data_IF_985062183964
#
_entry.id   IF_985062183964
#
_cell.length_a   1.000
_cell.length_b   1.000
_cell.length_c   1.000
_cell.angle_alpha   90.00
_cell.angle_beta   90.00
_cell.angle_gamma   90.00
#
_symmetry.space_group_name_H-M   'P 1'
#
loop_
_entity.id
_entity.type
_entity.pdbx_description
1 polymer ?
#
# COMPACT_ATOMS: atom_id res chain seq x y z
N UNK A 1 33.25 -20.99 -4.01
CA UNK A 1 32.59 -19.92 -3.61
C UNK A 1 32.98 -19.86 -2.02
N UNK A 2 32.59 -18.88 -0.73
CA UNK A 2 32.34 -18.84 0.31
C UNK A 2 31.74 -18.34 0.98
N UNK A 3 30.80 -19.35 1.70
CA UNK A 3 29.58 -19.21 2.46
C UNK A 3 29.31 -18.28 3.34
N UNK A 4 30.30 -17.46 3.77
CA UNK A 4 30.18 -16.41 4.32
C UNK A 4 30.16 -14.92 3.79
N UNK A 5 30.05 -14.86 2.36
CA UNK A 5 30.02 -13.74 1.81
C UNK A 5 28.46 -14.05 1.46
N UNK A 6 28.35 -15.08 0.80
CA UNK A 6 27.04 -15.18 0.52
C UNK A 6 25.69 -15.39 1.61
N UNK A 7 26.03 -15.40 2.99
CA UNK A 7 25.17 -15.17 3.97
C UNK A 7 25.18 -14.02 4.25
N UNK A 8 26.13 -13.00 4.28
CA UNK A 8 26.34 -11.41 4.10
C UNK A 8 24.92 -10.95 3.13
N UNK A 9 25.54 -11.37 1.97
CA UNK A 9 24.72 -10.86 0.91
C UNK A 9 23.10 -11.30 0.98
N UNK A 10 22.73 -12.61 1.00
CA UNK A 10 21.59 -12.80 0.54
C UNK A 10 20.86 -12.99 1.88
N UNK A 11 21.18 -12.99 3.02
CA UNK A 11 20.45 -13.30 4.58
C UNK A 11 19.68 -14.66 4.76
N UNK A 12 20.43 -15.67 4.11
CA UNK A 12 19.64 -16.94 3.88
C UNK A 12 19.80 -17.78 5.00
N UNK A 13 19.13 -18.78 5.41
CA UNK A 13 19.54 -19.89 6.12
C UNK A 13 20.58 -20.74 5.66
N UNK A 14 21.46 -20.63 6.74
CA UNK A 14 22.52 -22.25 6.22
C UNK A 14 22.60 -23.02 5.22
N UNK A 15 21.53 -23.48 5.57
CA UNK A 15 21.11 -25.28 4.69
C UNK A 15 20.95 -24.61 3.06
N UNK A 16 20.32 -23.32 3.02
CA UNK A 16 19.53 -23.49 1.42
C UNK A 16 21.26 -22.81 0.76
N UNK A 17 22.09 -22.40 1.47
CA UNK A 17 23.23 -21.92 0.90
C UNK A 17 24.22 -23.13 0.77
N UNK A 18 24.13 -23.77 1.88
CA UNK A 18 25.26 -25.45 1.58
C UNK A 18 24.84 -25.98 0.44
N UNK A 19 23.05 -25.82 0.33
CA UNK A 19 22.89 -26.70 -0.53
C UNK A 19 22.89 -26.33 -1.80
N UNK A 20 22.92 -24.96 -2.58
CA UNK A 20 23.08 -24.06 -3.36
C UNK A 20 24.66 -24.42 -3.76
N UNK A 21 25.45 -24.65 -2.87
CA UNK A 21 27.02 -24.62 -3.09
C UNK A 21 27.15 -26.55 -3.86
N UNK A 22 26.65 -27.18 -2.94
CA UNK A 22 27.26 -28.13 -3.23
C UNK A 22 26.24 -28.75 -4.93
N UNK A 23 25.08 -28.07 -5.10
CA UNK A 23 24.65 -28.37 -6.76
C UNK A 23 25.39 -27.70 -7.36
N UNK A 24 25.76 -26.36 -7.29
CA UNK A 24 27.23 -25.59 -8.17
C UNK A 24 28.26 -26.52 -8.47
N UNK A 25 28.67 -26.71 -7.40
CA UNK A 25 29.83 -28.50 -7.64
C UNK A 25 29.44 -28.85 -8.40
N UNK A 26 28.53 -29.79 -8.28
CA UNK A 26 28.05 -30.92 -8.57
C UNK A 26 28.06 -30.90 -10.21
N UNK A 27 27.23 -29.77 -10.28
CA UNK A 27 26.76 -29.23 -12.14
C UNK A 27 28.42 -29.16 -12.63
N UNK A 28 28.92 -28.19 -11.98
CA UNK A 28 30.87 -27.97 -12.35
C UNK A 28 31.59 -29.63 -13.10
N UNK A 29 31.30 -30.27 -11.96
CA UNK A 29 31.76 -31.67 -12.15
C UNK A 29 31.38 -33.09 -13.13
N UNK A 30 29.98 -32.64 -13.43
CA UNK A 30 29.19 -33.20 -15.07
C UNK A 30 29.63 -32.47 -16.05
N UNK A 31 30.07 -30.69 -16.16
CA UNK A 31 30.10 -30.41 -16.82
C UNK A 31 31.76 -30.65 -17.55
N UNK A 32 32.54 -31.24 -16.72
CA UNK A 32 33.95 -31.04 -16.98
C UNK A 32 34.29 -32.21 -18.01
N UNK A 33 33.35 -33.64 -18.18
CA UNK A 33 33.49 -34.55 -18.98
C UNK A 33 32.96 -34.53 -20.69
N UNK A 34 32.06 -33.20 -21.16
CA UNK A 34 31.33 -32.95 -22.51
C UNK A 34 32.06 -31.37 -22.29
N UNK A 35 32.14 -31.52 -23.28
CA UNK A 35 32.81 -30.53 -24.45
C UNK A 35 32.24 -29.47 -24.61
N UNK A 36 32.90 -28.10 -24.35
CA UNK A 36 32.53 -26.82 -24.80
C UNK A 36 31.41 -26.13 -25.26
N UNK A 37 30.31 -26.23 -23.83
CA UNK A 37 29.38 -24.80 -23.41
C UNK A 37 29.56 -24.86 -22.10
N UNK A 38 30.67 -24.12 -21.84
CA UNK A 38 30.45 -23.41 -20.30
C UNK A 38 29.28 -22.64 -20.20
N UNK A 39 28.06 -23.46 -19.76
CA UNK A 39 26.61 -23.02 -19.18
C UNK A 39 27.22 -22.33 -18.15
N UNK A 40 27.65 -21.10 -17.70
CA UNK A 40 27.86 -20.25 -16.65
C UNK A 40 26.70 -20.81 -15.75
N UNK A 41 26.77 -21.49 -14.45
CA UNK A 41 25.48 -21.99 -13.46
C UNK A 41 25.21 -20.73 -12.50
N UNK A 42 23.70 -20.35 -13.43
CA UNK A 42 23.29 -19.39 -12.80
C UNK A 42 23.20 -19.47 -11.06
N UNK A 43 24.04 -18.88 -10.23
CA UNK A 43 23.73 -18.71 -8.79
C UNK A 43 22.38 -18.69 -8.68
N UNK A 44 22.19 -17.21 -9.02
CA UNK A 44 20.36 -16.64 -8.40
C UNK A 44 19.45 -17.55 -8.58
N UNK A 45 19.86 -18.39 -9.90
CA UNK A 45 18.27 -19.76 -9.90
C UNK A 45 18.51 -20.88 -9.32
N UNK A 46 19.66 -21.35 -8.73
CA UNK A 46 19.93 -22.55 -8.09
C UNK A 46 19.48 -21.86 -6.69
N UNK A 47 19.76 -21.06 -5.98
CA UNK A 47 19.39 -20.26 -4.41
C UNK A 47 18.10 -20.16 -5.04
N UNK A 48 17.19 -19.63 -6.05
CA UNK A 48 16.04 -19.69 -6.17
C UNK A 48 14.91 -21.02 -5.92
N UNK A 49 15.82 -21.86 -6.34
CA UNK A 49 15.23 -23.05 -6.58
C UNK A 49 15.61 -23.93 -5.32
N UNK A 50 16.28 -23.72 -4.48
CA UNK A 50 16.57 -24.30 -2.88
C UNK A 50 16.21 -23.37 -2.18
N UNK A 51 15.72 -22.12 -1.93
CA UNK A 51 14.84 -21.06 -1.23
C UNK A 51 13.01 -21.84 -1.63
N UNK A 52 12.55 -21.91 -2.64
CA UNK A 52 12.04 -22.51 -3.26
C UNK A 52 11.00 -24.02 -2.49
N UNK A 53 12.06 -24.74 -2.15
CA UNK A 53 12.22 -26.32 -1.92
C UNK A 53 12.04 -26.41 -0.05
N UNK A 54 13.02 -24.75 0.31
CA UNK A 54 12.81 -24.53 1.68
C UNK A 54 11.71 -24.17 2.23
N UNK A 55 10.75 -23.25 1.41
CA UNK A 55 10.02 -22.36 2.15
C UNK A 55 8.76 -23.79 2.19
N UNK A 56 8.42 -24.44 0.79
CA UNK A 56 7.64 -25.74 0.91
C UNK A 56 7.73 -26.69 2.11
N UNK A 57 8.43 -26.45 2.86
CA UNK A 57 8.56 -27.43 3.97
C UNK A 57 8.62 -26.59 5.62
N UNK A 58 8.37 -24.96 5.13
CA UNK A 58 7.90 -24.47 6.51
C UNK A 58 6.54 -24.66 6.80
N UNK A 59 6.45 -24.98 8.10
CA UNK A 59 5.17 -25.43 8.37
C UNK A 59 3.82 -24.74 7.53
N UNK A 60 2.66 -25.09 7.10
CA UNK A 60 1.53 -25.09 6.53
C UNK A 60 0.77 -23.74 7.77
N UNK A 61 0.87 -22.53 7.26
CA UNK A 61 0.02 -21.86 8.34
C UNK A 61 -0.60 -20.88 7.50
N UNK A 62 -2.18 -20.79 7.77
CA UNK A 62 -2.89 -20.12 6.58
C UNK A 62 -2.16 -18.95 6.43
N UNK A 63 -2.42 -18.02 5.23
CA UNK A 63 -1.46 -16.71 5.14
C UNK A 63 -2.99 -15.76 5.39
N UNK A 64 -3.36 -15.34 6.76
CA UNK A 64 -4.55 -14.41 7.03
C UNK A 64 -4.38 -13.22 7.64
N UNK A 65 -3.04 -12.46 7.58
CA UNK A 65 -2.42 -11.30 7.84
C UNK A 65 -1.75 -10.48 6.87
N UNK A 66 -3.09 -9.75 6.36
CA UNK A 66 -2.66 -8.50 5.44
C UNK A 66 -1.67 -7.55 5.87
N UNK A 67 -1.00 -7.03 4.74
CA UNK A 67 0.34 -6.08 5.19
C UNK A 67 0.23 -5.34 3.80
N UNK A 68 -0.16 -4.26 3.64
CA UNK A 68 0.00 -2.92 2.61
C UNK A 68 1.62 -2.56 2.90
N UNK A 69 2.72 -2.54 1.85
CA UNK A 69 4.26 -1.59 1.12
C UNK A 69 3.45 -0.27 0.39
N UNK A 70 3.50 1.07 0.78
CA UNK A 70 3.47 1.98 -0.57
C UNK A 70 4.85 2.56 -0.46
N UNK A 71 4.43 2.79 -1.72
CA UNK A 71 6.03 3.82 -2.45
C UNK A 71 5.14 5.07 -3.07
N UNK A 72 5.70 5.88 -3.22
CA UNK A 72 5.18 7.50 -4.00
C UNK A 72 6.37 8.00 -4.77
N UNK A 73 6.06 8.27 -6.00
CA UNK A 73 7.17 9.40 -7.04
C UNK A 73 6.13 10.81 -7.05
N UNK A 74 6.95 11.43 -8.01
CA UNK A 74 6.17 12.87 -8.36
C UNK A 74 4.45 12.23 -8.98
N UNK A 75 4.45 11.77 -9.64
CA UNK A 75 3.55 11.67 -9.95
C UNK A 75 2.24 10.17 -9.67
N UNK A 76 2.81 9.50 -9.05
CA UNK A 76 2.51 8.16 -8.84
C UNK A 76 2.18 7.32 -7.87
N UNK A 77 1.29 6.60 -7.25
CA UNK A 77 1.08 6.37 -5.92
C UNK A 77 1.02 4.15 -6.00
N UNK A 78 1.99 4.05 -5.78
CA UNK A 78 2.23 2.19 -5.98
C UNK A 78 1.43 1.62 -4.31
N UNK A 79 0.66 0.80 -4.32
CA UNK A 79 0.36 -0.26 -3.05
C UNK A 79 0.41 -1.28 -3.92
N UNK A 80 1.19 -2.21 -2.59
CA UNK A 80 1.21 -3.60 -2.62
C UNK A 80 0.54 -4.55 -1.39
N UNK A 81 -0.25 -5.53 -1.69
CA UNK A 81 -0.58 -6.42 -0.27
C UNK A 81 0.10 -7.64 -0.37
N UNK A 82 0.40 -7.63 0.58
CA UNK A 82 1.04 -9.45 1.38
C UNK A 82 0.28 -9.68 2.25
N UNK A 83 0.15 -10.86 1.80
CA UNK A 83 -0.51 -12.15 3.00
C UNK A 83 0.58 -12.63 3.66
N UNK A 84 0.53 -12.85 4.21
CA UNK A 84 1.65 -13.37 5.55
C UNK A 84 1.30 -14.44 6.80
N UNK A 85 1.44 -14.68 7.44
CA UNK A 85 1.07 -16.54 7.94
C UNK A 85 1.04 -15.56 9.36
N UNK A 86 1.89 -15.08 9.55
CA UNK A 86 2.20 -14.22 11.43
C UNK A 86 2.83 -13.20 11.56
N UNK A 87 2.62 -12.77 12.77
CA UNK A 87 2.66 -10.96 12.89
C UNK A 87 3.93 -10.60 13.46
N UNK A 88 4.91 -12.06 13.84
CA UNK A 88 5.85 -12.01 14.80
C UNK A 88 7.15 -11.01 14.03
N UNK A 89 7.34 -10.91 12.72
CA UNK A 89 8.11 -10.24 11.68
C UNK A 89 7.54 -9.38 10.88
N UNK A 90 6.74 -8.66 11.95
CA UNK A 90 5.77 -7.85 10.84
C UNK A 90 6.77 -6.27 10.45
N UNK A 91 7.87 -5.71 11.46
CA UNK A 91 8.59 -4.92 11.12
C UNK A 91 8.99 -4.98 9.52
N UNK A 92 9.87 -6.75 9.25
CA UNK A 92 10.90 -6.75 8.04
C UNK A 92 9.63 -6.85 6.91
N UNK A 93 8.51 -7.53 7.63
CA UNK A 93 7.55 -7.86 6.31
C UNK A 93 6.87 -6.15 5.15
N UNK A 94 6.74 -5.54 6.11
CA UNK A 94 6.28 -3.87 6.12
C UNK A 94 7.47 -3.52 5.38
N UNK A 95 8.83 -3.46 5.43
CA UNK A 95 9.92 -3.19 5.02
C UNK A 95 10.01 -4.24 3.25
N UNK A 96 9.75 -5.39 3.32
CA UNK A 96 9.80 -5.73 2.22
C UNK A 96 8.51 -5.32 1.10
N UNK A 97 7.08 -5.52 1.77
CA UNK A 97 6.31 -4.58 1.04
C UNK A 97 6.47 -3.01 0.46
N UNK A 98 7.29 -1.91 1.10
CA UNK A 98 7.30 -1.07 0.84
C UNK A 98 8.95 -1.18 -0.40
N UNK A 99 9.36 -2.07 -0.33
CA UNK A 99 10.14 -2.03 -0.91
C UNK A 99 9.71 -2.53 -2.18
N UNK A 100 8.96 -3.54 -2.53
CA UNK A 100 7.86 -4.40 -3.33
C UNK A 100 7.23 -3.12 -4.21
N UNK A 101 6.62 -2.08 -3.06
CA UNK A 101 5.93 -0.99 -3.80
C UNK A 101 7.09 -0.09 -4.47
N UNK A 102 8.19 0.14 -4.22
CA UNK A 102 9.25 1.26 -5.13
C UNK A 102 9.45 0.45 -6.47
N UNK A 103 9.57 -1.02 -6.44
CA UNK A 103 9.72 -1.81 -7.78
C UNK A 103 8.49 -1.38 -8.21
N UNK A 104 7.81 -2.07 -7.90
CA UNK A 104 6.13 -1.30 -9.11
C UNK A 104 6.25 -0.49 -9.54
N UNK A 105 6.59 0.89 -8.41
CA UNK A 105 6.62 2.06 -9.73
C UNK A 105 7.87 2.07 -10.55
N UNK A 106 9.07 1.42 -10.40
CA UNK A 106 9.92 1.05 -11.34
C UNK A 106 10.01 0.24 -12.71
N UNK A 107 9.31 -1.12 -12.47
CA UNK A 107 9.34 -1.87 -13.07
C UNK A 107 7.67 -2.08 -13.70
N UNK A 108 6.72 -1.77 -13.18
CA UNK A 108 5.33 -2.05 -13.68
C UNK A 108 4.76 -3.26 -12.34
N UNK A 109 3.26 -2.84 -12.13
CA UNK A 109 2.92 -3.62 -11.15
C UNK A 109 2.93 -5.53 -11.50
N UNK A 110 2.78 -5.44 -12.89
CA UNK A 110 2.81 -7.11 -13.31
C UNK A 110 4.09 -7.97 -12.83
N UNK A 111 5.09 -6.95 -12.88
CA UNK A 111 6.75 -7.36 -12.96
C UNK A 111 6.51 -7.75 -11.18
N UNK A 112 5.99 -6.96 -10.22
CA UNK A 112 5.79 -7.00 -8.73
C UNK A 112 5.30 -8.95 -8.44
N UNK A 113 3.89 -8.73 -9.43
CA UNK A 113 3.04 -9.51 -8.76
C UNK A 113 3.60 -11.30 -9.38
N UNK A 114 4.35 -11.63 -10.67
CA UNK A 114 4.91 -12.49 -10.59
C UNK A 114 6.30 -12.79 -10.14
N UNK A 115 6.85 -11.96 -9.56
CA UNK A 115 8.27 -12.31 -8.45
C UNK A 115 7.87 -13.18 -7.82
N UNK A 116 9.12 -13.57 -8.16
CA UNK A 116 9.55 -15.10 -7.36
C UNK A 116 10.19 -14.36 -5.69
N UNK A 117 9.04 -14.27 -4.85
CA UNK A 117 9.60 -13.70 -3.52
C UNK A 117 10.05 -14.81 -2.63
N UNK A 118 10.40 -16.22 -3.12
CA UNK A 118 10.57 -17.66 -2.24
C UNK A 118 12.12 -17.12 -1.34
N UNK A 119 12.90 -16.48 -2.46
CA UNK A 119 14.20 -15.95 -1.28
C UNK A 119 13.93 -14.87 -0.21
N UNK A 120 13.30 -14.31 -0.38
CA UNK A 120 12.53 -13.12 0.56
C UNK A 120 11.86 -14.52 2.09
N UNK A 121 11.08 -15.06 1.47
CA UNK A 121 10.32 -16.34 2.26
C UNK A 121 11.42 -17.06 3.15
N UNK A 122 11.92 -17.35 2.39
CA UNK A 122 13.14 -18.46 3.00
C UNK A 122 14.16 -17.91 4.15
N UNK A 123 14.22 -16.26 3.66
CA UNK A 123 15.30 -15.13 4.70
C UNK A 123 14.63 -15.01 6.23
N UNK A 124 13.25 -14.93 5.96
CA UNK A 124 12.16 -14.95 7.09
C UNK A 124 12.03 -15.86 7.77
N UNK A 125 11.93 -16.82 7.12
CA UNK A 125 12.01 -18.49 7.55
C UNK A 125 10.05 -18.50 7.51
N UNK A 126 9.45 -17.89 7.01
CA UNK A 126 7.82 -17.30 6.67
C UNK A 126 7.39 -17.30 5.69
N UNK A 127 6.31 -18.21 5.17
CA UNK A 127 5.91 -17.82 4.19
C UNK A 127 4.73 -16.48 4.16
N UNK A 128 4.53 -15.92 2.89
CA UNK A 128 3.67 -14.89 2.33
C UNK A 128 3.68 -14.93 0.69
N UNK A 129 2.84 -14.04 0.70
CA UNK A 129 2.28 -14.09 -0.72
C UNK A 129 1.78 -12.65 -1.27
N UNK A 130 2.30 -12.14 -2.36
CA UNK A 130 1.92 -11.04 -2.96
C UNK A 130 0.64 -11.13 -3.88
N UNK A 131 -0.86 -10.83 -3.35
CA UNK A 131 -1.76 -10.79 -3.48
C UNK A 131 -2.17 -9.91 -4.70
N UNK A 132 -2.03 -8.55 -4.35
CA UNK A 132 -2.40 -7.31 -5.43
C UNK A 132 -1.01 -6.55 -5.15
N UNK A 133 -1.41 -5.54 -6.44
CA UNK A 133 -0.37 -4.40 -6.46
C UNK A 133 -1.33 -3.52 -7.62
N UNK A 134 -1.15 -2.52 -7.02
CA UNK A 134 -1.74 -1.48 -7.98
C UNK A 134 -0.82 -0.09 -7.78
N UNK A 135 -1.13 0.43 -9.19
CA UNK A 135 -0.41 1.90 -9.53
C UNK A 135 -1.42 3.28 -9.85
N UNK A 136 -1.40 4.21 -8.57
CA UNK A 136 -2.28 5.18 -9.02
C UNK A 136 -1.66 6.25 -9.22
N UNK A 137 -2.29 6.99 -10.94
CA UNK A 137 -1.62 8.07 -11.56
C UNK A 137 -2.19 9.38 -10.50
N UNK A 138 -0.76 10.24 -10.41
CA UNK A 138 -1.36 11.64 -10.17
C UNK A 138 -1.27 12.89 -10.39
N UNK A 139 -1.55 12.58 -12.08
CA UNK A 139 -1.13 13.77 -13.03
C UNK A 139 -2.59 15.15 -12.46
N UNK A 140 -2.19 15.94 -12.25
CA UNK A 140 -2.97 17.36 -12.02
C UNK A 140 -3.58 17.10 -10.47
N UNK A 141 -3.32 16.33 -9.98
CA UNK A 141 -3.99 16.21 -8.52
C UNK A 141 -2.70 16.39 -7.49
N UNK A 142 -3.19 16.48 -6.15
CA UNK A 142 -2.96 16.69 -5.41
C UNK A 142 -3.05 15.64 -4.35
N UNK A 143 -2.23 14.85 -3.73
CA UNK A 143 -2.71 13.48 -3.14
C UNK A 143 -2.26 13.23 -1.79
N UNK A 144 -3.67 12.96 -0.89
CA UNK A 144 -3.46 12.60 -0.03
C UNK A 144 -3.18 11.17 0.59
N UNK A 145 -2.15 10.76 1.39
CA UNK A 145 -1.78 9.41 1.78
C UNK A 145 -2.19 8.84 3.35
N UNK A 146 -2.77 8.36 3.34
CA UNK A 146 -2.52 7.56 4.97
C UNK A 146 -3.07 6.10 4.99
N UNK A 147 -1.73 5.66 6.08
CA UNK A 147 -2.07 4.00 5.99
C UNK A 147 -2.30 3.50 7.52
N UNK A 148 -3.19 3.08 8.49
CA UNK A 148 -3.43 2.48 9.33
C UNK A 148 -2.68 1.17 9.77
N UNK A 149 -2.12 1.07 10.51
CA UNK A 149 -1.88 -0.05 10.93
C UNK A 149 -0.73 -0.87 10.33
N UNK A 150 -0.69 -0.62 8.81
CA UNK A 150 0.10 -1.21 7.91
C UNK A 150 -1.14 -2.21 7.38
N UNK A 151 -2.58 -1.96 7.43
CA UNK A 151 -3.87 -2.67 7.31
C UNK A 151 -4.86 -2.08 6.11
N UNK A 152 -5.14 -0.38 6.16
CA UNK A 152 -5.98 -0.38 5.53
C UNK A 152 -5.13 1.45 5.20
N UNK A 153 -5.29 1.31 3.75
CA UNK A 153 -4.67 2.54 3.02
C UNK A 153 -6.05 3.75 1.92
N UNK A 154 -5.60 4.45 2.73
CA UNK A 154 -6.67 5.59 2.27
C UNK A 154 -5.73 6.84 1.14
N UNK A 155 -6.49 6.91 0.29
CA UNK A 155 -5.80 7.61 -1.41
C UNK A 155 -7.02 8.66 -0.71
N UNK A 156 -6.52 9.65 -1.30
CA UNK A 156 -7.73 11.36 -1.34
C UNK A 156 -6.71 12.39 -2.62
N UNK A 157 -7.47 12.27 -3.37
CA UNK A 157 -7.12 13.40 -4.77
C UNK A 157 -7.94 14.37 -4.69
N UNK A 158 -7.03 15.52 -4.95
CA UNK A 158 -7.49 16.72 -4.87
C UNK A 158 -6.98 17.74 -6.45
N UNK A 159 -8.30 18.46 -6.88
CA UNK A 159 -7.68 18.85 -8.54
C UNK A 159 -6.47 20.05 -8.26
N UNK A 160 -5.46 19.86 -8.65
CA UNK A 160 -4.36 21.05 -8.50
C UNK A 160 -4.23 22.04 -9.48
N UNK A 161 -5.28 21.90 -10.57
CA UNK A 161 -5.12 22.57 -11.78
C UNK A 161 -4.92 24.50 -11.32
N UNK A 162 -5.67 24.81 -10.00
CA UNK A 162 -5.73 26.43 -10.05
C UNK A 162 -5.08 26.39 -8.83
N UNK A 163 -3.81 25.34 -7.51
CA UNK A 163 -3.50 25.70 -6.65
C UNK A 163 -1.98 26.12 -7.00
N UNK A 164 -1.45 27.43 -6.51
CA UNK A 164 -0.42 27.99 -6.51
C UNK A 164 0.71 27.27 -5.76
N UNK A 165 1.97 26.96 -6.52
CA UNK A 165 2.68 26.19 -5.93
C UNK A 165 2.91 26.44 -4.25
N UNK A 166 3.13 27.79 -4.00
CA UNK A 166 3.40 28.24 -2.55
C UNK A 166 2.02 27.41 -1.56
N UNK A 167 1.45 27.38 -1.87
CA UNK A 167 -0.40 26.41 -1.29
C UNK A 167 0.08 25.46 -1.73
N UNK A 168 0.83 24.35 -2.50
CA UNK A 168 0.66 23.07 -2.23
C UNK A 168 1.04 22.42 -1.22
N UNK A 169 2.01 22.83 0.27
CA UNK A 169 2.00 21.88 1.14
C UNK A 169 0.78 21.97 1.97
N UNK A 170 -0.38 22.79 2.12
CA UNK A 170 -1.04 23.08 2.67
C UNK A 170 -2.60 22.45 2.41
N UNK A 171 -2.52 22.03 0.82
CA UNK A 171 -3.44 21.25 0.13
C UNK A 171 -2.77 19.61 0.21
N UNK A 172 -1.57 19.61 0.40
CA UNK A 172 -0.75 18.54 0.83
C UNK A 172 -1.84 18.06 2.07
N UNK A 173 -1.79 18.67 3.09
CA UNK A 173 -2.38 18.47 4.38
C UNK A 173 -3.46 18.69 4.69
N UNK A 174 -4.39 19.15 4.09
CA UNK A 174 -5.38 18.77 3.87
C UNK A 174 -5.84 17.27 3.16
N UNK A 175 -5.46 17.47 1.87
CA UNK A 175 -5.51 15.98 1.31
C UNK A 175 -4.91 14.78 1.73
N UNK A 176 -4.32 14.53 2.94
CA UNK A 176 -3.98 13.67 4.29
C UNK A 176 -5.26 13.45 5.34
N UNK A 177 -5.63 14.68 5.39
CA UNK A 177 -6.74 14.62 6.24
C UNK A 177 -7.84 13.96 5.93
N UNK A 178 -8.13 14.34 4.55
CA UNK A 178 -9.17 13.14 3.60
C UNK A 178 -8.99 11.93 3.76
N UNK A 179 -7.74 11.50 3.36
CA UNK A 179 -7.48 9.85 3.58
C UNK A 179 -7.83 9.56 4.63
N UNK A 180 -7.09 10.16 5.71
CA UNK A 180 -7.52 9.37 6.97
C UNK A 180 -8.82 9.63 7.14
N UNK A 181 -9.75 10.41 6.99
CA UNK A 181 -11.54 10.13 7.08
C UNK A 181 -11.83 9.48 6.44
N UNK A 182 -11.25 9.04 4.67
CA UNK A 182 -12.20 7.83 3.99
C UNK A 182 -11.74 6.74 4.77
N UNK A 183 -10.46 6.19 5.53
CA UNK A 183 -10.41 5.10 6.27
C UNK A 183 -11.41 5.00 7.96
N UNK A 184 -11.33 6.63 8.10
CA UNK A 184 -12.05 6.24 9.74
C UNK A 184 -13.47 5.67 9.08
N UNK A 185 -14.28 6.39 8.04
CA UNK A 185 -15.41 6.19 7.89
C UNK A 185 -15.32 4.12 7.01
N UNK A 186 -14.60 4.44 6.25
CA UNK A 186 -14.58 2.98 5.88
C UNK A 186 -15.54 1.95 6.28
N UNK A 187 -15.65 1.45 7.73
CA UNK A 187 -15.96 0.43 7.53
C UNK A 187 -17.49 0.78 8.05
N UNK A 188 -17.79 1.75 8.28
CA UNK A 188 -19.14 2.25 8.34
C UNK A 188 -19.89 2.07 6.98
N UNK A 189 -19.53 2.30 5.76
CA UNK A 189 -19.41 2.30 4.32
C UNK A 189 -19.55 0.62 4.02
N UNK A 190 -18.57 -0.27 4.29
CA UNK A 190 -18.99 -1.84 3.92
C UNK A 190 -20.24 -2.10 5.17
N UNK A 191 -20.55 -1.77 6.38
CA UNK A 191 -21.58 -1.86 7.24
C UNK A 191 -23.08 -1.43 6.31
N UNK A 192 -22.61 -0.39 5.15
CA UNK A 192 -24.40 -0.24 4.81
C UNK A 192 -24.49 -0.83 3.51
N UNK A 193 -23.06 -1.44 2.70
CA UNK A 193 -23.11 -2.14 1.27
C UNK A 193 -23.63 -3.35 1.91
N UNK A 194 -23.10 -4.33 3.10
CA UNK A 194 -23.84 -5.82 3.23
C UNK A 194 -25.19 -5.59 3.47
N UNK A 195 -25.62 -4.54 4.37
CA UNK A 195 -27.08 -4.18 4.47
C UNK A 195 -27.81 -4.59 3.30
N UNK A 196 -27.53 -3.68 1.89
CA UNK A 196 -28.26 -3.54 1.09
C UNK A 196 -28.01 -4.56 0.49
N UNK A 197 -26.98 -5.42 0.34
CA UNK A 197 -26.63 -6.86 -0.05
C UNK A 197 -27.21 -7.81 0.08
N UNK A 198 -27.78 -7.91 1.67
CA UNK A 198 -28.62 -8.65 2.79
C UNK A 198 -29.78 -8.71 2.13
N UNK A 199 -30.60 -7.51 1.47
CA UNK A 199 -31.94 -7.73 1.38
C UNK A 199 -32.13 -8.06 -0.35
N UNK A 200 -31.26 -8.05 -0.79
CA UNK A 200 -31.10 -8.78 -2.28
C UNK A 200 -31.11 -9.97 -2.46
N UNK A 201 -30.57 -10.88 -1.07
CA UNK A 201 -30.51 -12.17 -1.16
C UNK A 201 -28.77 -12.64 -1.81
N UNK A 202 -28.67 -11.78 -2.23
CA UNK A 202 -27.08 -12.34 -2.65
C UNK A 202 -26.11 -12.36 -1.42
N UNK A 203 -25.11 -13.38 -1.74
CA UNK A 203 -24.03 -14.19 -0.64
C UNK A 203 -23.03 -12.89 -0.91
N UNK A 204 -22.46 -11.92 0.09
CA UNK A 204 -21.57 -11.47 -0.02
C UNK A 204 -20.37 -12.01 0.04
N UNK A 205 -19.54 -12.47 -1.04
CA UNK A 205 -18.29 -12.91 -1.19
C UNK A 205 -17.37 -12.36 -0.96
N UNK A 206 -17.59 -11.07 -1.67
CA UNK A 206 -16.36 -9.72 -1.96
C UNK A 206 -16.52 -8.93 -0.79
N UNK A 207 -14.88 -9.34 -0.14
CA UNK A 207 -14.32 -8.57 0.98
C UNK A 207 -13.59 -7.31 -0.25
N UNK A 208 -14.15 -6.41 -0.02
CA UNK A 208 -13.97 -5.00 -1.62
C UNK A 208 -12.16 -4.60 -0.69
N UNK A 209 -11.17 -5.91 -1.48
CA UNK A 209 -10.03 -4.68 -1.46
C UNK A 209 -9.70 -3.45 -1.89
N UNK A 210 -10.58 -3.26 -3.08
CA UNK A 210 -10.28 -1.81 -3.23
C UNK A 210 -11.97 -1.12 -3.62
N UNK A 211 -11.86 0.09 -2.61
CA UNK A 211 -13.33 0.56 -3.12
C UNK A 211 -13.00 2.05 -3.62
N UNK A 212 -13.54 2.80 -4.17
CA UNK A 212 -13.29 4.13 -4.89
C UNK A 212 -14.56 4.68 -6.27
N UNK A 213 -15.72 4.11 -5.58
CA UNK A 213 -16.83 4.43 -5.96
C UNK A 213 -17.07 5.48 -6.14
N UNK A 214 -17.92 6.30 -7.13
CA UNK A 214 -19.03 7.80 -6.86
C UNK A 214 -19.43 8.20 -5.46
N UNK A 215 -20.27 6.83 -5.06
CA UNK A 215 -21.45 6.48 -3.99
C UNK A 215 -20.27 6.72 -2.73
N UNK A 216 -19.54 5.91 -2.91
CA UNK A 216 -18.55 6.18 -1.71
C UNK A 216 -17.92 7.56 -1.53
N UNK A 217 -17.58 8.54 -2.17
CA UNK A 217 -16.93 9.17 -2.32
C UNK A 217 -18.56 10.47 -1.71
N UNK A 218 -19.19 10.12 -2.28
CA UNK A 218 -20.55 11.20 -2.25
C UNK A 218 -20.83 10.53 -0.55
N UNK A 219 -20.86 9.84 -0.15
CA UNK A 219 -20.63 8.88 1.17
C UNK A 219 -20.10 10.26 2.30
N UNK A 220 -18.94 9.68 1.93
CA UNK A 220 -17.76 10.29 2.93
C UNK A 220 -17.92 12.35 2.72
N UNK A 221 -18.39 12.39 2.25
CA UNK A 221 -18.03 13.96 1.90
C UNK A 221 -19.76 14.20 2.58
N UNK A 222 -20.38 13.41 3.04
CA UNK A 222 -21.66 13.97 3.90
C UNK A 222 -21.29 13.83 5.24
N UNK A 223 -20.46 12.99 5.42
CA UNK A 223 -20.11 12.36 7.07
C UNK A 223 -19.65 13.68 7.36
N UNK A 224 -19.82 13.47 9.06
CA UNK A 224 -18.94 14.63 10.19
C UNK A 224 -17.77 14.68 9.96
N UNK A 225 -17.06 15.78 9.70
CA UNK A 225 -15.57 15.81 10.15
C UNK A 225 -14.76 15.86 10.99
N UNK A 226 -14.43 14.55 11.64
CA UNK A 226 -13.92 14.49 13.18
C UNK A 226 -12.72 14.65 13.19
N UNK A 227 -11.59 14.93 11.84
CA UNK A 227 -10.24 14.61 12.10
C UNK A 227 -9.68 16.27 12.77
N UNK A 228 -8.79 16.51 13.52
CA UNK A 228 -7.88 17.62 14.38
C UNK A 228 -7.43 18.00 13.40
N UNK A 229 -7.07 19.15 12.66
CA UNK A 229 -5.83 19.70 11.59
C UNK A 229 -5.86 21.49 12.14
N UNK A 230 -4.96 21.82 12.36
CA UNK A 230 -4.61 23.20 12.58
C UNK A 230 -4.82 23.99 11.83
N UNK A 231 -5.64 23.89 10.86
CA UNK A 231 -6.00 24.83 9.42
C UNK A 231 -6.99 25.44 9.49
N UNK A 232 -7.84 24.82 9.71
CA UNK A 232 -9.25 25.28 10.08
C UNK A 232 -9.81 25.39 11.79
N UNK A 233 -9.41 26.71 12.05
CA UNK A 233 -10.37 27.18 13.56
C UNK A 233 -11.40 26.41 14.03
N UNK A 234 -12.19 26.07 13.25
CA UNK A 234 -13.32 25.60 13.89
C UNK A 234 -12.73 24.08 14.24
N UNK A 235 -12.08 23.97 15.60
CA UNK A 235 -11.62 23.27 16.43
C UNK A 235 -12.43 22.02 16.81
N UNK A 236 -12.70 20.75 17.01
CA UNK A 236 -13.70 19.61 17.51
C UNK A 236 -13.96 19.99 19.20
N UNK A 237 -12.81 20.57 19.90
CA UNK A 237 -12.78 20.88 21.14
C UNK A 237 -14.06 22.03 21.28
N UNK A 238 -14.93 22.81 20.85
CA UNK A 238 -16.10 23.44 20.77
C UNK A 238 -17.44 22.73 20.49
N UNK A 239 -17.67 21.44 19.75
CA UNK A 239 -18.33 21.02 19.40
C UNK A 239 -19.01 19.79 20.21
N UNK A 240 -18.73 19.85 22.14
CA UNK A 240 -19.41 19.12 22.55
C UNK A 240 -20.49 19.87 23.65
N UNK A 241 -20.89 21.34 23.04
CA UNK A 241 -22.27 21.83 23.76
C UNK A 241 -22.81 21.02 23.24
N UNK A 242 -24.60 21.18 23.40
CA UNK A 242 -25.44 20.50 22.91
C UNK A 242 -26.11 21.77 22.20
N UNK A 243 -26.09 20.83 20.98
CA UNK A 243 -26.50 21.44 20.14
C UNK A 243 -26.19 21.71 18.45
N UNK A 244 -24.75 21.37 18.84
CA UNK A 244 -23.94 21.99 17.74
C UNK A 244 -24.09 20.80 16.72
N UNK A 245 -23.96 21.10 15.99
CA UNK A 245 -23.27 19.93 14.89
C UNK A 245 -21.59 19.66 13.96
N UNK A 246 -21.11 18.69 13.97
CA UNK A 246 -19.48 18.67 13.60
C UNK A 246 -20.06 19.52 12.11
N UNK A 247 -19.23 20.12 11.52
CA UNK A 247 -19.41 20.14 9.70
C UNK A 247 -19.14 18.62 9.33
N UNK A 248 -19.62 19.11 7.83
CA UNK A 248 -19.47 17.62 7.10
C UNK A 248 -18.10 17.69 6.36
N UNK A 249 -17.72 16.85 6.14
CA UNK A 249 -16.32 17.02 4.94
C UNK A 249 -16.18 18.07 4.17
N UNK A 250 -17.92 17.98 3.24
CA UNK A 250 -17.86 18.94 2.33
C UNK A 250 -18.25 20.76 2.95
N UNK A 251 -18.71 20.78 4.28
CA UNK A 251 -18.41 22.29 4.73
C UNK A 251 -16.94 22.47 5.16
N UNK A 252 -16.13 21.44 5.82
CA UNK A 252 -14.65 21.51 5.99
C UNK A 252 -13.90 22.08 4.65
N UNK A 253 -14.36 21.47 3.44
CA UNK A 253 -13.52 22.02 2.39
C UNK A 253 -13.89 23.29 2.01
N UNK A 254 -14.89 23.25 1.52
CA UNK A 254 -15.65 24.57 1.61
C UNK A 254 -15.03 25.99 2.67
N UNK A 255 -14.73 25.68 3.94
CA UNK A 255 -13.97 26.71 4.80
C UNK A 255 -12.17 26.57 4.21
N UNK A 256 -11.72 25.10 4.44
CA UNK A 256 -10.23 25.46 3.63
C UNK A 256 -9.69 26.09 2.49
N UNK A 257 -11.11 25.97 1.25
CA UNK A 257 -10.76 26.88 0.35
C UNK A 257 -10.83 28.33 0.34
N UNK A 258 -11.75 28.84 1.57
CA UNK A 258 -12.34 29.76 2.26
C UNK A 258 -10.81 30.45 2.31
N UNK A 259 -10.26 30.40 3.56
CA UNK A 259 -8.76 30.19 3.95
C UNK A 259 -7.60 30.37 3.16
N UNK A 260 -7.51 29.63 2.30
CA UNK A 260 -6.27 29.69 1.39
C UNK A 260 -6.83 30.63 0.46
N UNK A 261 -7.80 31.23 -0.06
CA UNK A 261 -8.43 31.98 -0.70
C UNK A 261 -8.20 33.54 -0.23
N UNK A 262 -8.14 33.77 0.75
CA UNK A 262 -7.90 34.77 1.65
C UNK A 262 -6.65 35.57 1.99
N UNK A 263 -5.43 34.55 1.41
CA UNK A 263 -4.07 34.69 1.43
C UNK A 263 -3.13 34.77 0.09
N UNK A 264 -4.09 35.28 -1.31
CA UNK A 264 -3.91 35.18 -2.67
C UNK A 264 -4.41 36.71 -2.99
N UNK A 265 -3.10 37.18 -3.63
CA UNK A 265 -3.78 38.16 -4.85
C UNK A 265 -5.19 38.13 -5.59
N UNK A 266 -6.00 39.21 -5.26
CA UNK A 266 -7.29 39.03 -5.85
C UNK A 266 -7.63 38.85 -7.04
N UNK A 267 -8.20 37.50 -7.86
CA UNK A 267 -7.86 37.14 -9.31
C UNK A 267 -8.06 35.85 -9.62
N UNK A 268 -7.70 34.59 -8.73
CA UNK A 268 -7.07 33.46 -8.78
C UNK A 268 -8.51 32.83 -7.39
N UNK A 269 -9.01 32.17 -7.85
CA UNK A 269 -10.61 31.29 -7.36
C UNK A 269 -10.10 30.02 -7.10
N UNK A 270 -9.13 29.72 -5.69
CA UNK A 270 -8.97 28.14 -5.59
C UNK A 270 -10.24 27.81 -4.77
N UNK A 271 -10.85 26.50 -5.14
CA UNK A 271 -11.32 25.72 -4.80
C UNK A 271 -11.39 24.22 -4.61
N UNK A 272 -11.22 23.84 -3.35
CA UNK A 272 -10.37 22.52 -3.42
C UNK A 272 -11.73 21.53 -3.47
N UNK A 273 -11.26 20.73 -4.79
CA UNK A 273 -12.52 19.89 -5.00
C UNK A 273 -11.73 18.34 -4.98
N UNK A 274 -12.26 17.77 -4.58
CA UNK A 274 -12.35 16.40 -4.17
C UNK A 274 -12.41 15.34 -5.56
N UNK A 275 -11.49 15.09 -6.25
CA UNK A 275 -11.98 13.93 -7.13
C UNK A 275 -12.17 12.92 -7.16
N UNK A 276 -11.43 12.01 -6.39
CA UNK A 276 -10.93 10.88 -5.70
C UNK A 276 -10.93 10.66 -4.78
N UNK A 277 -11.62 9.44 -3.55
CA UNK A 277 -11.23 8.84 -2.24
C UNK A 277 -10.91 7.23 -2.75
N UNK A 278 -10.18 6.64 -2.26
CA UNK A 278 -9.86 5.54 -2.59
C UNK A 278 -9.61 5.00 -1.05
N UNK A 279 -10.40 3.65 -0.92
CA UNK A 279 -9.65 3.14 0.76
C UNK A 279 -8.93 1.80 0.24
N UNK A 280 -8.19 1.10 0.25
CA UNK A 280 -7.74 -0.08 0.29
C UNK A 280 -7.98 -1.00 1.62
N UNK A 281 -8.16 -2.27 1.69
CA UNK A 281 -8.41 -3.01 2.54
C UNK A 281 -9.40 -3.91 2.67
N UNK A 282 -8.95 -4.89 3.92
CA UNK A 282 -9.92 -5.86 4.14
C UNK A 282 -10.52 -5.84 5.89
N UNK A 283 -11.37 -6.07 6.46
CA UNK A 283 -11.88 -5.74 7.52
C UNK A 283 -12.64 -7.59 7.72
#
# INVERSE_FOLDING_TARGET
MDLRVLRKEYKLPLCILQNAVKLSQHAAMTFSDDNQNNKEVDLQQLLGNCASHYVKKLPYLPLKTVVYGIASAKKQIAVVKLLCSSERRMPCIVDIANTLAQEALVNGKDNVLNRNINLLAASLGERFQIEAADIFSLEDCICGLYCHKNRLVGIAQISAADIPEAKRPLVNHVAENLAKHAVYYYGAYLSREKHISINDGGVIETLFYKTESPDFSDFILSLPYVISDGIVSARPTHFFHRGWSYPTLAEYLAESSRILQQKIPQGQNIQLKPERFIVLGDF
#
